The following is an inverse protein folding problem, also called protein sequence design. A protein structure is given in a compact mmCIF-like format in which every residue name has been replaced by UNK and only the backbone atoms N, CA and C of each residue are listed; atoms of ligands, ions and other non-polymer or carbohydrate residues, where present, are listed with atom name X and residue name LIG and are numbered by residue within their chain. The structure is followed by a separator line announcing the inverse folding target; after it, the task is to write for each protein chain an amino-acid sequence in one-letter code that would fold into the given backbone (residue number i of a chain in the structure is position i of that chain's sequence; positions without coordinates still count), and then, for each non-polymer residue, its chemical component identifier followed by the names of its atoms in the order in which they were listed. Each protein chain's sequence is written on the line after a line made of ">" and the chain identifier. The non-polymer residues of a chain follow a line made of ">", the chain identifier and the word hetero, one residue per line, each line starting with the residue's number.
data_IF_081938956624
#
_entry.id   IF_081938956624
#
_cell.length_a   1.000
_cell.length_b   1.000
_cell.length_c   1.000
_cell.angle_alpha   90.00
_cell.angle_beta   90.00
_cell.angle_gamma   90.00
#
_symmetry.space_group_name_H-M   'P 1'
#
loop_
_entity.id
_entity.type
_entity.pdbx_description
1 polymer ?
#
# COMPACT_ATOMS: atom_id res chain seq x y z
N UNK A 1 -17.34 34.52 22.01
CA UNK A 1 -15.56 34.87 21.30
C UNK A 1 -14.93 35.07 22.92
N UNK A 2 -14.03 34.14 23.03
CA UNK A 2 -13.05 33.88 24.12
C UNK A 2 -11.86 35.27 23.84
N UNK A 3 -11.63 36.09 24.43
CA UNK A 3 -10.55 37.01 24.86
C UNK A 3 -9.07 36.42 25.28
N UNK A 4 -8.39 36.92 24.73
CA UNK A 4 -6.74 36.39 24.51
C UNK A 4 -6.53 36.88 26.04
N UNK A 5 -5.66 36.49 26.97
CA UNK A 5 -5.43 37.14 27.84
C UNK A 5 -4.06 36.68 28.28
N UNK A 6 -3.25 37.58 27.80
CA UNK A 6 -1.50 37.46 28.17
C UNK A 6 -1.39 38.02 29.52
N UNK A 7 -0.18 37.25 29.84
CA UNK A 7 0.48 37.40 31.51
C UNK A 7 1.42 38.70 31.21
N UNK A 8 2.17 38.63 30.30
CA UNK A 8 3.43 39.59 30.31
C UNK A 8 2.94 40.77 28.84
N UNK A 9 3.01 41.83 28.69
CA UNK A 9 3.33 42.48 27.65
C UNK A 9 4.63 42.06 26.53
N UNK A 10 5.69 41.18 27.06
CA UNK A 10 6.45 40.55 26.61
C UNK A 10 6.28 39.22 26.51
N UNK A 11 5.08 38.55 26.81
CA UNK A 11 4.85 37.33 26.68
C UNK A 11 4.44 37.05 24.97
N UNK A 12 5.13 35.77 24.20
CA UNK A 12 4.04 35.64 23.15
C UNK A 12 2.47 34.45 23.35
N UNK A 13 1.99 34.29 22.34
CA UNK A 13 0.51 33.66 22.63
C UNK A 13 1.14 32.18 22.68
N UNK A 14 0.14 31.56 24.51
CA UNK A 14 0.87 30.20 24.36
C UNK A 14 -0.44 29.51 23.18
N UNK A 15 0.66 29.07 22.49
CA UNK A 15 0.04 27.84 21.52
C UNK A 15 -0.73 26.74 22.01
N UNK A 16 -0.28 26.10 22.71
CA UNK A 16 -0.93 25.53 23.81
C UNK A 16 -1.52 25.68 25.23
N UNK A 17 -2.80 25.33 25.09
CA UNK A 17 -3.60 26.01 26.03
C UNK A 17 -3.32 25.21 28.17
N UNK A 18 -2.48 25.89 28.90
CA UNK A 18 -1.98 25.42 30.13
C UNK A 18 -2.70 24.75 30.70
N UNK A 19 -4.43 24.60 30.57
CA UNK A 19 -5.46 23.40 31.08
C UNK A 19 -4.67 22.01 30.62
N UNK A 20 -4.44 22.22 29.52
CA UNK A 20 -3.73 20.23 28.18
C UNK A 20 -2.85 20.25 29.08
N UNK A 21 -2.25 20.94 29.96
CA UNK A 21 -0.73 19.80 30.90
C UNK A 21 -1.50 18.56 32.04
N UNK A 22 -2.67 19.00 32.13
CA UNK A 22 -3.62 18.30 33.26
C UNK A 22 -4.61 17.31 32.69
N UNK A 23 -4.81 17.26 31.17
CA UNK A 23 -5.67 16.39 30.44
C UNK A 23 -4.24 15.06 30.33
N UNK A 24 -5.26 13.82 30.72
CA UNK A 24 -5.10 12.43 31.12
C UNK A 24 -4.06 13.15 29.71
N UNK A 25 -2.72 12.19 29.71
CA UNK A 25 -2.60 12.16 28.11
C UNK A 25 -3.12 10.67 27.30
N UNK A 26 -3.26 10.81 26.18
CA UNK A 26 -3.81 9.67 25.95
C UNK A 26 -2.98 8.78 25.87
N UNK A 27 -3.95 7.45 26.09
CA UNK A 27 -2.98 6.35 26.69
C UNK A 27 -1.94 5.93 25.16
N UNK A 28 -0.91 5.85 25.51
CA UNK A 28 -0.37 5.51 24.55
C UNK A 28 -0.62 3.45 24.17
N UNK A 29 -1.12 3.20 23.01
CA UNK A 29 -2.01 2.31 22.61
C UNK A 29 -0.79 1.56 22.00
N UNK A 30 0.08 1.25 23.04
CA UNK A 30 1.41 0.57 22.48
C UNK A 30 0.90 -0.66 21.77
N UNK A 31 1.61 -0.89 20.56
CA UNK A 31 1.11 -1.51 19.72
C UNK A 31 1.99 -3.06 20.10
N UNK A 32 1.25 -3.95 20.74
CA UNK A 32 1.67 -5.04 21.55
C UNK A 32 2.79 -5.87 20.18
N UNK A 33 2.13 -6.07 19.22
CA UNK A 33 3.12 -6.94 18.24
C UNK A 33 2.75 -6.83 16.68
N UNK A 34 3.91 -6.25 15.69
CA UNK A 34 3.55 -5.76 14.72
C UNK A 34 3.94 -7.44 13.40
N UNK A 35 3.68 -7.42 12.92
CA UNK A 35 3.83 -8.89 11.72
C UNK A 35 3.31 -9.15 10.72
N UNK A 36 4.02 -8.90 9.45
CA UNK A 36 3.73 -9.38 7.98
C UNK A 36 2.99 -10.32 7.54
N UNK A 37 1.66 -10.31 7.30
CA UNK A 37 1.06 -11.65 6.87
C UNK A 37 0.64 -11.51 5.28
N UNK A 38 0.86 -12.77 4.51
CA UNK A 38 1.07 -13.07 3.17
C UNK A 38 -0.03 -13.27 2.28
N UNK A 39 -1.05 -12.83 1.91
CA UNK A 39 -2.29 -13.46 0.98
C UNK A 39 -2.06 -13.62 -0.72
N UNK A 40 -1.94 -14.67 -0.80
CA UNK A 40 -2.11 -15.30 -2.12
C UNK A 40 -3.67 -14.92 -2.88
N UNK A 41 -3.61 -14.56 -4.36
CA UNK A 41 -4.29 -14.26 -4.80
C UNK A 41 -5.42 -15.93 -5.14
N UNK A 42 -6.64 -15.15 -4.96
CA UNK A 42 -8.34 -16.21 -4.93
C UNK A 42 -7.95 -16.82 -6.24
N UNK A 43 -7.32 -16.53 -7.19
CA UNK A 43 -7.17 -17.21 -8.45
C UNK A 43 -6.08 -16.77 -9.81
N UNK A 44 -5.07 -17.73 -10.77
CA UNK A 44 -4.36 -16.83 -11.56
C UNK A 44 -4.48 -15.87 -12.25
N UNK A 45 -3.70 -14.90 -11.78
CA UNK A 45 -3.68 -13.43 -12.51
C UNK A 45 -4.34 -13.96 -14.43
N UNK A 46 -4.86 -13.64 -14.68
CA UNK A 46 -5.10 -13.36 -16.62
C UNK A 46 -4.71 -11.90 -17.30
N UNK A 47 -4.46 -12.26 -18.60
CA UNK A 47 -3.68 -11.08 -19.08
C UNK A 47 -4.45 -9.53 -19.06
N UNK A 48 -5.75 -9.97 -19.05
CA UNK A 48 -6.80 -8.65 -18.59
C UNK A 48 -7.87 -8.59 -17.55
N UNK A 49 -7.59 -8.61 -16.40
CA UNK A 49 -8.26 -8.71 -15.22
C UNK A 49 -7.86 -7.90 -13.87
N UNK A 50 -9.01 -8.19 -12.69
CA UNK A 50 -8.48 -7.72 -11.16
C UNK A 50 -8.40 -8.98 -11.18
N UNK A 51 -6.54 -8.50 -9.99
CA UNK A 51 -6.00 -9.68 -8.76
C UNK A 51 -7.32 -9.84 -7.59
N UNK A 52 -8.10 -10.76 -7.29
CA UNK A 52 -8.64 -10.47 -5.92
C UNK A 52 -7.88 -11.56 -4.95
N UNK A 53 -7.75 -10.56 -3.95
CA UNK A 53 -7.76 -11.28 -2.47
C UNK A 53 -8.20 -11.56 -1.77
N UNK A 54 -8.01 -12.44 -0.85
CA UNK A 54 -9.25 -12.97 0.75
C UNK A 54 -8.31 -12.56 1.65
N UNK A 55 -9.02 -11.43 2.07
CA UNK A 55 -8.20 -10.84 3.62
C UNK A 55 -9.35 -11.49 4.71
N UNK A 56 -9.05 -12.62 5.48
CA UNK A 56 -10.30 -12.58 6.81
C UNK A 56 -9.52 -11.61 7.61
N UNK A 57 -10.67 -11.34 8.79
CA UNK A 57 -10.46 -10.33 10.06
C UNK A 57 -9.42 -11.17 10.84
N UNK A 58 -8.86 -10.49 11.53
CA UNK A 58 -7.76 -10.74 12.48
C UNK A 58 -8.16 -11.41 13.90
N UNK A 59 -9.68 -11.36 14.07
CA UNK A 59 -10.25 -11.72 15.18
C UNK A 59 -10.18 -10.62 16.39
N UNK A 60 -9.27 -10.40 16.82
CA UNK A 60 -8.97 -8.86 17.63
C UNK A 60 -7.29 -7.83 17.28
N UNK A 61 -6.92 -8.57 16.02
CA UNK A 61 -6.07 -7.44 15.57
C UNK A 61 -6.40 -6.72 14.36
N UNK A 62 -5.68 -5.55 14.16
CA UNK A 62 -5.84 -4.26 12.53
C UNK A 62 -5.00 -4.72 11.39
N UNK A 63 -5.30 -4.26 10.50
CA UNK A 63 -4.45 -4.17 9.09
C UNK A 63 -3.75 -2.86 9.19
N UNK A 64 -2.87 -2.40 9.46
CA UNK A 64 -2.12 -1.26 8.67
C UNK A 64 -2.32 -1.27 7.20
N UNK A 65 -3.12 -0.65 6.65
CA UNK A 65 -3.21 -0.74 4.88
C UNK A 65 -2.23 0.03 4.84
N UNK A 66 -1.77 1.67 5.64
CA UNK A 66 -0.52 2.46 4.87
C UNK A 66 0.61 1.48 4.86
N UNK A 67 0.91 0.69 5.72
CA UNK A 67 2.52 -0.53 5.77
C UNK A 67 1.79 -1.68 4.55
N UNK A 68 0.84 -1.80 3.76
CA UNK A 68 0.57 -3.04 2.81
C UNK A 68 1.78 -2.76 1.71
N UNK A 69 2.14 -4.31 1.48
CA UNK A 69 2.65 -3.60 0.17
C UNK A 69 2.27 -4.68 -0.52
N UNK A 70 2.18 -4.89 -1.97
CA UNK A 70 1.95 -5.53 -3.13
C UNK A 70 3.07 -6.33 -4.21
N UNK A 71 3.36 -7.46 -4.00
CA UNK A 71 4.98 -8.03 -4.31
C UNK A 71 4.40 -8.53 -5.88
N UNK A 72 5.29 -7.90 -6.81
CA UNK A 72 4.94 -8.69 -8.15
C UNK A 72 6.17 -9.03 -8.50
N UNK A 73 6.39 -10.68 -9.00
CA UNK A 73 7.07 -10.99 -10.20
C UNK A 73 6.81 -10.94 -11.55
N UNK A 74 7.28 -9.88 -12.23
CA UNK A 74 6.93 -9.86 -13.80
C UNK A 74 7.87 -9.61 -14.80
N UNK A 75 7.78 -10.26 -16.23
CA UNK A 75 9.08 -10.64 -16.89
C UNK A 75 8.28 -9.50 -18.28
N UNK A 76 9.54 -8.73 -18.31
CA UNK A 76 9.04 -7.53 -19.81
C UNK A 76 9.00 -8.07 -20.49
N UNK A 77 8.16 -8.66 -21.82
CA UNK A 77 8.75 -9.06 -22.98
C UNK A 77 8.18 -8.31 -24.20
N UNK A 78 8.62 -8.38 -25.16
CA UNK A 78 8.47 -7.18 -26.81
C UNK A 78 6.92 -7.79 -27.27
N UNK A 79 6.16 -6.90 -27.49
CA UNK A 79 5.13 -7.08 -28.13
C UNK A 79 5.19 -7.34 -29.65
N UNK A 80 5.35 -8.45 -29.43
CA UNK A 80 6.15 -8.91 -31.29
C UNK A 80 4.79 -9.25 -31.95
N UNK A 81 3.93 -8.41 -32.85
CA UNK A 81 3.33 -8.54 -33.98
C UNK A 81 4.16 -9.18 -34.84
N UNK A 82 4.15 -10.36 -34.73
CA UNK A 82 4.86 -11.31 -35.78
C UNK A 82 3.66 -12.02 -36.90
N UNK A 83 3.06 -11.25 -37.95
CA UNK A 83 1.99 -12.17 -38.94
C UNK A 83 3.38 -12.41 -39.57
N UNK A 84 4.19 -13.49 -38.79
CA UNK A 84 4.59 -14.70 -40.51
C UNK A 84 3.52 -15.15 -41.00
N UNK A 85 3.69 -14.55 -42.17
CA UNK A 85 2.72 -15.35 -43.53
C UNK A 85 3.52 -16.31 -44.03
N UNK A 86 3.17 -17.75 -43.23
CA UNK A 86 4.20 -18.63 -44.05
C UNK A 86 4.15 -19.21 -45.20
N UNK A 87 5.44 -18.42 -45.38
CA UNK A 87 6.38 -18.90 -46.75
C UNK A 87 7.43 -19.90 -46.74
N UNK A 88 6.93 -21.09 -46.89
CA UNK A 88 7.46 -21.87 -47.35
C UNK A 88 7.87 -22.04 -48.88
N UNK A 89 9.19 -22.15 -48.93
CA UNK A 89 10.34 -22.22 -50.16
C UNK A 89 11.04 -23.63 -50.09
N UNK A 90 10.97 -24.62 -50.95
CA UNK A 90 11.37 -25.38 -51.23
C UNK A 90 12.79 -25.43 -51.63
N UNK A 91 13.29 -25.74 -51.03
CA UNK A 91 14.88 -25.66 -51.62
C UNK A 91 14.70 -27.04 -52.45
N UNK A 92 15.47 -27.43 -53.66
CA UNK A 92 16.07 -28.70 -54.02
C UNK A 92 17.21 -28.20 -54.93
N UNK A 93 17.87 -29.48 -53.98
CA UNK A 93 19.09 -29.52 -54.55
C UNK A 93 18.86 -30.89 -55.50
N UNK A 94 19.65 -30.92 -56.62
CA UNK A 94 19.69 -31.94 -57.81
C UNK A 94 21.64 -31.86 -57.28
N UNK A 95 21.65 -33.79 -57.70
CA UNK A 95 22.73 -33.97 -57.87
C UNK A 95 23.00 -33.10 -59.76
#
# INVERSE_FOLDING_TARGET
>A
MSTIALVHKNSCLCTTNQLELFDLPPTNFALEKSEYVEFFPVSAPTGSGVIEYNVPGLGGGFFDLQSSFLHIQCKIVRKTRFRAYWQWRHRVQRK
#
